data_IF_726134552905
#
_entry.id   IF_726134552905
#
_cell.length_a   1.000
_cell.length_b   1.000
_cell.length_c   1.000
_cell.angle_alpha   90.00
_cell.angle_beta   90.00
_cell.angle_gamma   90.00
#
_symmetry.space_group_name_H-M   'P 1'
#
loop_
_entity.id
_entity.type
_entity.pdbx_description
1 polymer ?
#
# COMPACT_ATOMS: atom_id res chain seq x y z
N UNK A 1 15.52 -5.93 6.51
CA UNK A 1 16.27 -4.90 7.92
C UNK A 1 14.78 -3.78 8.02
N UNK A 2 14.02 -3.89 8.91
CA UNK A 2 12.89 -2.90 8.74
C UNK A 2 13.13 -1.37 9.19
N UNK A 3 13.32 -0.19 8.86
CA UNK A 3 13.92 0.90 9.09
C UNK A 3 13.28 0.83 10.27
N UNK A 4 14.53 1.71 11.22
CA UNK A 4 13.83 2.18 12.78
C UNK A 4 13.86 3.52 12.72
N UNK A 5 14.34 3.91 11.77
CA UNK A 5 13.98 5.86 11.61
C UNK A 5 13.10 7.03 10.83
N UNK A 6 12.73 6.15 9.98
CA UNK A 6 11.37 6.77 9.11
C UNK A 6 9.53 6.37 9.30
N UNK A 7 9.18 6.88 9.92
CA UNK A 7 7.82 6.62 9.87
C UNK A 7 7.40 6.13 8.82
N UNK A 8 6.17 5.38 8.74
CA UNK A 8 5.61 4.72 7.26
C UNK A 8 4.48 5.74 7.45
N UNK A 9 4.24 6.37 8.25
CA UNK A 9 2.83 7.64 8.08
C UNK A 9 3.05 8.21 6.96
N UNK A 10 4.37 8.62 6.57
CA UNK A 10 4.80 9.75 5.39
C UNK A 10 4.24 8.68 4.16
N UNK A 11 3.92 7.52 3.99
CA UNK A 11 4.04 7.11 2.89
C UNK A 11 2.56 5.87 3.19
N UNK A 12 2.33 6.46 3.44
CA UNK A 12 -0.15 5.94 3.63
C UNK A 12 -0.66 6.71 2.75
N UNK A 13 -1.46 6.16 1.75
CA UNK A 13 -2.46 6.31 0.98
C UNK A 13 -4.12 6.11 2.08
N UNK A 14 -4.46 7.61 2.07
CA UNK A 14 -5.28 7.27 3.10
C UNK A 14 -6.52 7.53 2.01
N UNK A 15 -7.82 7.66 2.56
CA UNK A 15 -8.92 7.89 1.84
C UNK A 15 -9.28 6.95 0.67
N UNK A 16 -8.52 6.22 0.25
CA UNK A 16 -8.85 5.54 -0.62
C UNK A 16 -10.55 5.02 -1.35
N UNK A 17 -10.40 4.95 -2.62
CA UNK A 17 -11.70 3.91 -2.89
C UNK A 17 -11.10 3.27 -4.00
N UNK A 18 -11.64 2.62 -3.92
CA UNK A 18 -11.31 0.85 -4.58
C UNK A 18 -12.35 1.37 -6.44
N UNK A 19 -11.43 1.09 -7.05
CA UNK A 19 -11.55 0.61 -8.51
C UNK A 19 -11.37 -0.47 -9.62
N UNK A 20 -12.81 -1.09 -10.30
CA UNK A 20 -12.64 -2.45 -10.85
C UNK A 20 -12.38 -3.91 -9.43
N UNK A 21 -12.26 -4.70 -10.28
CA UNK A 21 -12.45 -6.24 -9.13
C UNK A 21 -11.26 -6.37 -8.29
N UNK A 22 -11.67 -7.23 -7.38
CA UNK A 22 -10.98 -7.72 -6.39
C UNK A 22 -9.78 -8.56 -7.49
N UNK A 23 -8.24 -8.38 -6.88
CA UNK A 23 -7.81 -9.38 -7.39
C UNK A 23 -6.84 -9.92 -6.66
N UNK A 24 -6.82 -10.18 -4.97
CA UNK A 24 -6.46 -10.77 -4.07
C UNK A 24 -6.83 -10.69 -3.20
N UNK A 25 -7.06 -11.84 -1.46
CA UNK A 25 -7.58 -10.92 -0.52
C UNK A 25 -6.03 -11.22 0.29
N UNK A 26 -5.58 -10.07 1.22
CA UNK A 26 -4.77 -9.92 2.37
C UNK A 26 -5.75 -9.51 3.38
N UNK A 27 -5.08 -10.15 4.63
CA UNK A 27 -5.71 -10.63 6.13
C UNK A 27 -7.64 -10.03 5.97
N UNK A 28 -8.02 -10.96 5.58
CA UNK A 28 -9.38 -10.94 5.17
C UNK A 28 -9.89 -9.51 3.84
N UNK A 29 -9.01 -9.08 4.22
CA UNK A 29 -9.77 -7.86 3.08
C UNK A 29 -9.62 -7.98 1.62
N UNK A 30 -10.26 -7.73 0.61
CA UNK A 30 -10.17 -7.79 -0.72
C UNK A 30 -9.41 -6.25 -1.53
N UNK A 31 -8.50 -7.07 -2.24
CA UNK A 31 -7.50 -6.38 -2.84
C UNK A 31 -7.89 -5.58 -4.29
N UNK A 32 -8.21 -4.57 -4.32
CA UNK A 32 -8.76 -3.73 -5.62
C UNK A 32 -7.51 -3.34 -6.38
N UNK A 33 -7.99 -3.86 -8.14
CA UNK A 33 -6.73 -3.46 -8.73
C UNK A 33 -6.67 -2.29 -9.21
N UNK A 34 -7.20 -1.16 -8.50
CA UNK A 34 -6.98 -0.04 -8.88
C UNK A 34 -7.13 0.84 -7.25
N UNK A 35 -6.87 1.77 -7.30
CA UNK A 35 -7.84 3.05 -6.07
C UNK A 35 -7.57 4.57 -6.64
N UNK A 36 -8.62 4.99 -6.28
CA UNK A 36 -8.09 6.49 -6.21
C UNK A 36 -8.37 6.88 -4.78
N UNK A 37 -7.50 8.15 -4.73
CA UNK A 37 -7.33 8.84 -3.60
C UNK A 37 -8.28 10.30 -3.48
N UNK A 38 -8.14 10.76 -2.41
CA UNK A 38 -8.96 11.91 -2.56
C UNK A 38 -8.93 12.83 -3.43
N UNK A 39 -8.34 13.34 -4.23
CA UNK A 39 -7.72 13.78 -5.18
C UNK A 39 -8.28 13.17 -6.62
N UNK A 40 -8.64 12.16 -6.68
CA UNK A 40 -8.99 11.56 -7.94
C UNK A 40 -8.00 10.90 -8.55
N UNK A 41 -6.60 10.75 -7.66
CA UNK A 41 -5.36 10.61 -8.67
C UNK A 41 -5.28 8.94 -8.73
N UNK A 42 -4.94 8.08 -9.51
CA UNK A 42 -4.99 6.80 -9.69
C UNK A 42 -4.00 6.33 -9.06
N UNK A 43 -4.31 4.84 -8.81
CA UNK A 43 -2.90 3.73 -8.14
C UNK A 43 -3.43 2.99 -8.70
N UNK A 44 -2.51 1.82 -8.81
CA UNK A 44 -2.16 0.27 -9.09
C UNK A 44 -1.65 -0.30 -8.30
N UNK A 45 -2.28 -1.30 -8.12
CA UNK A 45 -2.12 -2.89 -6.81
C UNK A 45 -0.50 -3.27 -7.52
N UNK A 46 0.19 -3.50 -6.99
CA UNK A 46 1.76 -3.19 -6.79
C UNK A 46 2.09 -4.75 -6.58
N UNK A 47 1.77 -4.64 -5.14
CA UNK A 47 1.99 -6.06 -4.70
C UNK A 47 1.70 -5.50 -2.93
N UNK A 48 1.90 -6.41 -2.10
CA UNK A 48 2.33 -6.37 -0.80
C UNK A 48 3.44 -6.58 0.04
N UNK A 49 3.79 -5.71 0.97
CA UNK A 49 5.18 -5.02 1.92
C UNK A 49 4.92 -5.85 2.41
N UNK A 50 6.69 -6.39 2.66
CA UNK A 50 7.00 -7.32 3.79
C UNK A 50 6.87 -6.56 5.16
N UNK A 51 6.18 -7.80 6.13
CA UNK A 51 6.53 -7.18 7.20
C UNK A 51 7.93 -7.75 8.82
N UNK A 52 8.02 -7.73 9.52
CA UNK A 52 8.50 -8.22 10.27
C UNK A 52 7.45 -8.87 11.49
N UNK A 53 7.78 -10.01 11.90
CA UNK A 53 6.87 -10.32 13.64
C UNK A 53 6.52 -9.26 14.09
N UNK A 54 7.04 -8.40 14.34
CA UNK A 54 6.06 -7.05 14.85
C UNK A 54 4.81 -6.13 14.32
N UNK A 55 5.07 -6.65 12.89
CA UNK A 55 4.01 -5.95 12.17
C UNK A 55 4.66 -4.49 11.45
N UNK A 56 5.79 -4.63 11.55
CA UNK A 56 6.50 -3.09 11.05
C UNK A 56 6.54 -3.70 9.28
N UNK A 57 6.41 -2.37 8.86
CA UNK A 57 6.03 -2.79 7.11
C UNK A 57 7.68 -1.98 6.34
N UNK A 58 8.47 -2.94 5.82
CA UNK A 58 9.47 -2.29 5.31
C UNK A 58 9.45 -1.68 4.55
N UNK A 59 9.62 -0.04 4.76
CA UNK A 59 9.06 0.98 4.31
C UNK A 59 10.33 1.56 2.96
N UNK A 60 11.73 0.66 3.38
CA UNK A 60 13.28 0.91 2.81
C UNK A 60 13.01 0.02 1.14
N UNK A 61 11.71 -0.83 0.95
CA UNK A 61 11.57 -1.71 0.02
C UNK A 61 10.97 -1.07 -1.26
N UNK A 62 10.45 -0.30 -0.53
CA UNK A 62 9.27 1.21 -1.27
C UNK A 62 10.74 1.30 -2.45
N UNK A 63 9.92 0.98 -3.68
CA UNK A 63 10.34 2.39 -5.09
C UNK A 63 9.54 3.80 -4.86
N UNK A 64 10.40 4.56 -5.91
CA UNK A 64 9.65 5.53 -5.92
C UNK A 64 8.34 5.50 -6.56
N UNK A 65 7.55 6.12 -6.57
CA UNK A 65 5.83 6.80 -6.35
C UNK A 65 5.57 4.97 -5.90
N UNK A 66 6.00 4.12 -5.18
CA UNK A 66 4.67 3.13 -4.48
C UNK A 66 4.52 3.78 -3.16
N UNK A 67 3.33 3.62 -2.44
CA UNK A 67 3.02 4.01 -1.34
C UNK A 67 1.81 3.08 -1.38
N UNK A 68 1.93 2.92 0.68
CA UNK A 68 1.28 1.49 1.18
C UNK A 68 -0.28 2.35 1.89
N UNK A 69 -0.77 1.04 1.29
CA UNK A 69 -2.16 1.20 1.20
C UNK A 69 -1.95 0.48 2.74
N UNK A 70 -2.82 -0.01 4.18
CA UNK A 70 -2.73 -0.02 4.92
C UNK A 70 -3.85 -1.50 5.00
N UNK A 71 -3.61 -2.95 4.89
CA UNK A 71 -2.75 -3.11 6.43
C UNK A 71 -1.19 -3.14 6.30
N UNK A 72 -0.97 -3.59 4.65
CA UNK A 72 -0.04 -3.46 3.81
C UNK A 72 0.05 -3.45 2.66
N UNK A 73 -0.88 -3.06 1.85
CA UNK A 73 -0.73 -3.57 0.42
C UNK A 73 -0.02 -2.23 -0.09
N UNK A 74 0.46 -2.58 -1.50
CA UNK A 74 1.55 -1.66 -2.03
C UNK A 74 0.91 -1.34 -3.86
N UNK A 75 0.58 0.11 -3.69
CA UNK A 75 0.27 0.74 -4.46
C UNK A 75 1.08 1.80 -5.45
N UNK A 76 1.91 1.53 -6.91
CA UNK A 76 2.05 2.72 -7.60
C UNK A 76 1.13 3.42 -7.88
N UNK A 77 1.73 5.12 -7.90
CA UNK A 77 0.72 5.78 -9.05
C UNK A 77 1.10 5.63 -10.28
N UNK A 78 0.12 5.76 -11.35
CA UNK A 78 0.20 5.59 -12.81
C UNK A 78 1.26 6.58 -13.65
#
# INVERSE_FOLDING_TARGET
MVSRSIPYEYFILSGIRADGPAVAQVSGRAVATSVFDAHGRRYHFAGVAKQDQAGRIDVLSLKPKEWIVLPNLIYEAA
#
